data_IF_786167532657
#
_entry.id   IF_786167532657
#
_cell.length_a   1.000
_cell.length_b   1.000
_cell.length_c   1.000
_cell.angle_alpha   90.00
_cell.angle_beta   90.00
_cell.angle_gamma   90.00
#
_symmetry.space_group_name_H-M   'P 1'
#
loop_
_entity.id
_entity.type
_entity.pdbx_description
1 polymer ?
#
# COMPACT_ATOMS: atom_id res chain seq x y z
N UNK A 1 -64.32 49.00 -31.32
CA UNK A 1 -62.87 49.01 -31.57
C UNK A 1 -61.86 48.33 -31.00
N UNK A 2 -61.41 47.06 -31.16
CA UNK A 2 -60.04 46.73 -30.67
C UNK A 2 -60.92 45.57 -29.65
N UNK A 3 -61.10 44.39 -29.78
CA UNK A 3 -60.36 42.79 -29.96
C UNK A 3 -59.17 43.12 -29.12
N UNK A 4 -60.16 41.05 -28.51
CA UNK A 4 -58.58 40.24 -28.13
C UNK A 4 -58.23 39.21 -26.64
N UNK A 5 -59.13 38.34 -26.80
CA UNK A 5 -58.37 36.96 -26.12
C UNK A 5 -58.68 36.15 -24.80
N UNK A 6 -59.14 35.56 -24.65
CA UNK A 6 -58.91 34.01 -24.11
C UNK A 6 -58.05 33.89 -22.96
N UNK A 7 -57.12 33.56 -22.10
CA UNK A 7 -56.46 32.42 -21.50
C UNK A 7 -56.91 32.05 -20.43
N UNK A 8 -56.94 30.97 -20.21
CA UNK A 8 -56.76 29.71 -18.47
C UNK A 8 -55.30 30.04 -17.96
N UNK A 9 -55.48 30.00 -17.04
CA UNK A 9 -54.22 29.85 -16.25
C UNK A 9 -54.02 28.63 -15.51
N UNK A 10 -53.12 27.54 -16.53
CA UNK A 10 -52.95 25.99 -16.00
C UNK A 10 -51.93 26.87 -15.17
N UNK A 11 -52.35 26.20 -13.51
CA UNK A 11 -51.28 25.86 -12.89
C UNK A 11 -50.78 24.47 -12.86
N UNK A 12 -49.40 24.64 -13.40
CA UNK A 12 -48.38 23.67 -13.68
C UNK A 12 -47.38 23.59 -12.56
N UNK A 13 -48.13 22.78 -11.26
CA UNK A 13 -47.12 22.09 -10.31
C UNK A 13 -45.87 21.75 -10.94
N UNK A 14 -44.08 22.16 -10.56
CA UNK A 14 -43.30 22.17 -10.94
C UNK A 14 -42.79 21.31 -9.55
N UNK A 15 -43.07 20.00 -9.52
CA UNK A 15 -42.24 19.33 -8.71
C UNK A 15 -41.22 19.42 -9.08
N UNK A 16 -39.81 20.33 -7.84
CA UNK A 16 -38.47 20.16 -8.36
C UNK A 16 -38.49 18.95 -7.56
N UNK A 17 -38.09 17.62 -8.00
CA UNK A 17 -37.22 16.41 -7.67
C UNK A 17 -35.86 17.02 -7.83
N UNK A 18 -35.71 17.48 -6.50
CA UNK A 18 -33.82 17.27 -6.26
C UNK A 18 -33.79 16.25 -6.13
N UNK A 19 -33.19 15.74 -7.14
CA UNK A 19 -32.08 14.32 -7.57
C UNK A 19 -30.66 15.43 -6.95
N UNK A 20 -30.63 14.88 -5.75
CA UNK A 20 -29.07 14.99 -4.99
C UNK A 20 -27.88 14.27 -6.11
N UNK A 21 -26.49 14.90 -5.74
CA UNK A 21 -25.95 14.40 -6.80
C UNK A 21 -25.96 12.75 -6.70
N UNK A 22 -25.86 12.07 -7.55
CA UNK A 22 -25.88 10.09 -7.57
C UNK A 22 -24.26 10.32 -7.63
N UNK A 23 -23.86 9.94 -5.91
CA UNK A 23 -22.66 9.64 -6.68
C UNK A 23 -22.63 7.97 -6.79
N UNK A 24 -22.83 8.19 -8.26
CA UNK A 24 -22.29 6.30 -8.69
C UNK A 24 -21.20 5.43 -8.42
N UNK A 25 -21.60 4.62 -7.22
CA UNK A 25 -20.12 4.26 -6.57
C UNK A 25 -19.47 3.54 -7.33
N UNK A 26 -18.55 3.88 -7.80
CA UNK A 26 -17.12 3.11 -8.65
C UNK A 26 -17.46 2.01 -8.31
N UNK A 27 -17.87 0.89 -8.52
CA UNK A 27 -17.59 -0.66 -7.84
C UNK A 27 -18.40 -1.46 -6.65
N UNK A 28 -18.95 0.28 -6.00
CA UNK A 28 -19.61 -0.46 -4.87
C UNK A 28 -19.21 -1.59 -3.71
N UNK A 29 -17.78 -1.14 -3.03
CA UNK A 29 -17.26 -2.06 -2.31
C UNK A 29 -18.36 -2.35 -1.35
N UNK A 30 -18.39 -3.78 -0.59
CA UNK A 30 -19.20 -4.48 0.72
C UNK A 30 -17.74 -5.38 1.54
N UNK A 31 -17.93 -4.50 2.74
CA UNK A 31 -16.78 -4.53 4.16
C UNK A 31 -17.68 -5.18 5.01
N UNK A 32 -17.07 -6.11 5.93
CA UNK A 32 -17.03 -7.02 7.03
C UNK A 32 -15.87 -6.91 7.57
N UNK A 33 -16.20 -6.81 9.16
CA UNK A 33 -15.08 -7.16 10.02
C UNK A 33 -15.50 -8.78 10.71
N UNK A 34 -14.11 -9.46 11.05
CA UNK A 34 -14.38 -10.73 11.51
C UNK A 34 -13.95 -10.40 13.15
N UNK A 35 -14.22 -10.99 13.84
CA UNK A 35 -14.55 -10.85 15.32
C UNK A 35 -12.84 -11.07 16.24
N UNK A 36 -11.75 -11.18 15.06
CA UNK A 36 -10.81 -11.67 15.63
C UNK A 36 -9.77 -9.88 14.94
N UNK A 37 -11.30 -8.95 14.34
CA UNK A 37 -10.80 -7.80 13.95
C UNK A 37 -10.20 -7.67 12.36
N UNK A 38 -9.63 -8.63 11.75
CA UNK A 38 -9.60 -8.69 10.38
C UNK A 38 -10.76 -8.08 9.31
N UNK A 39 -10.68 -6.66 9.06
CA UNK A 39 -11.23 -6.13 8.29
C UNK A 39 -11.23 -6.39 6.66
N UNK A 40 -12.48 -7.00 5.86
CA UNK A 40 -12.22 -7.58 4.89
C UNK A 40 -13.19 -6.38 3.80
N UNK A 41 -12.71 -6.26 2.78
CA UNK A 41 -13.57 -5.37 1.44
C UNK A 41 -13.46 -6.23 0.55
N UNK A 42 -14.83 -6.18 -0.88
CA UNK A 42 -14.97 -7.21 -1.07
C UNK A 42 -15.58 -6.17 -2.55
N UNK A 43 -15.15 -6.37 -3.78
CA UNK A 43 -15.61 -5.65 -4.70
C UNK A 43 -15.76 -6.24 -5.69
N UNK A 44 -17.44 -6.42 -6.04
CA UNK A 44 -17.73 -7.64 -7.07
C UNK A 44 -17.56 -7.15 -8.30
N UNK A 45 -16.73 -8.16 -9.33
CA UNK A 45 -16.69 -7.64 -10.56
C UNK A 45 -16.72 -9.06 -11.89
N UNK A 46 -17.61 -9.34 -12.22
CA UNK A 46 -17.71 -10.32 -13.21
C UNK A 46 -17.18 -10.65 -14.40
N UNK A 47 -16.28 -9.60 -15.37
CA UNK A 47 -16.25 -9.14 -16.13
C UNK A 47 -15.23 -10.24 -16.81
N UNK A 48 -14.63 -11.21 -16.23
CA UNK A 48 -13.79 -12.12 -16.42
C UNK A 48 -13.47 -12.79 -15.06
N UNK A 49 -13.26 -14.33 -15.63
CA UNK A 49 -13.22 -15.31 -13.88
C UNK A 49 -12.26 -15.26 -13.82
N UNK A 50 -11.44 -14.17 -12.87
CA UNK A 50 -10.25 -13.45 -12.31
C UNK A 50 -10.68 -13.37 -11.42
N UNK A 51 -9.91 -13.44 -9.75
CA UNK A 51 -10.09 -12.31 -8.81
C UNK A 51 -8.64 -12.25 -8.32
N UNK A 52 -8.48 -10.81 -7.92
CA UNK A 52 -7.53 -10.47 -6.92
C UNK A 52 -7.21 -10.52 -5.83
N UNK A 53 -6.47 -11.36 -4.68
CA UNK A 53 -6.63 -11.39 -3.18
C UNK A 53 -5.43 -10.02 -2.79
N UNK A 54 -5.41 -9.37 -2.14
CA UNK A 54 -4.78 -8.46 -1.69
C UNK A 54 -4.80 -8.98 0.11
N UNK A 55 -3.80 -8.48 0.89
CA UNK A 55 -3.55 -8.71 2.17
C UNK A 55 -2.49 -7.07 2.60
N UNK A 56 -3.25 -6.18 3.16
CA UNK A 56 -2.41 -4.72 3.80
C UNK A 56 -2.42 -4.38 4.99
N UNK A 57 -1.15 -5.01 5.68
CA UNK A 57 -0.79 -4.91 6.89
C UNK A 57 -0.29 -3.63 6.88
N UNK A 58 -1.09 -2.68 8.10
CA UNK A 58 -0.99 -1.40 8.50
C UNK A 58 0.41 -1.11 8.78
N UNK A 59 1.71 -1.47 8.42
CA UNK A 59 2.76 -1.57 8.78
C UNK A 59 3.78 -1.14 7.65
N UNK A 60 4.80 -0.24 7.85
CA UNK A 60 5.82 0.06 6.72
C UNK A 60 7.17 0.44 7.60
N UNK A 61 7.95 0.67 6.64
CA UNK A 61 9.77 1.22 7.31
C UNK A 61 9.16 2.40 8.43
N UNK A 62 8.47 3.14 7.82
CA UNK A 62 8.43 4.01 8.43
C UNK A 62 8.12 3.94 9.96
N UNK A 63 7.66 2.84 10.77
CA UNK A 63 7.77 2.26 11.95
C UNK A 63 8.74 1.03 12.53
N UNK A 64 9.85 1.18 11.29
CA UNK A 64 11.61 0.37 11.73
C UNK A 64 11.60 0.80 13.05
N UNK A 65 12.30 -0.39 14.00
CA UNK A 65 12.92 0.09 15.17
C UNK A 65 14.20 0.90 14.83
N UNK A 66 14.54 1.63 15.71
CA UNK A 66 16.14 2.18 16.03
C UNK A 66 17.00 0.57 16.05
N UNK A 67 18.12 0.59 15.05
CA UNK A 67 19.14 0.15 14.38
C UNK A 67 17.97 -1.33 14.25
N UNK A 68 17.19 -1.16 13.49
CA UNK A 68 16.51 -2.45 13.13
C UNK A 68 15.68 -1.32 11.46
N UNK A 69 16.39 -0.73 10.84
CA UNK A 69 15.95 -0.56 9.71
C UNK A 69 15.93 -0.85 8.64
N UNK A 70 14.75 -1.13 7.41
CA UNK A 70 14.87 -1.96 6.43
C UNK A 70 14.36 -3.24 7.19
N UNK A 71 13.97 -3.50 8.36
CA UNK A 71 13.21 -4.75 8.94
C UNK A 71 11.37 -5.13 8.05
N UNK A 72 11.49 -3.69 8.12
CA UNK A 72 9.78 -4.46 7.74
C UNK A 72 10.29 -4.57 6.14
N UNK A 73 10.60 -4.40 4.63
CA UNK A 73 11.63 -5.32 3.75
C UNK A 73 11.93 -5.90 3.63
N UNK A 74 13.08 -6.40 4.91
CA UNK A 74 13.46 -7.77 5.25
C UNK A 74 11.90 -9.08 5.39
N UNK A 75 11.26 -8.29 6.40
CA UNK A 75 10.37 -9.23 6.84
C UNK A 75 9.19 -9.60 5.32
N UNK A 76 9.30 -8.70 4.40
CA UNK A 76 8.61 -8.63 2.95
C UNK A 76 9.29 -10.38 2.56
N UNK A 77 10.63 -9.83 2.16
CA UNK A 77 11.09 -11.25 1.34
C UNK A 77 11.12 -12.47 2.13
N UNK A 78 11.14 -12.48 3.63
CA UNK A 78 10.83 -13.64 4.39
C UNK A 78 9.66 -14.09 4.28
N UNK A 79 8.89 -13.26 3.86
CA UNK A 79 7.02 -13.96 4.16
C UNK A 79 7.20 -15.05 2.52
N UNK A 80 7.83 -14.78 2.09
CA UNK A 80 8.40 -16.05 0.84
C UNK A 80 9.43 -17.37 1.16
N UNK A 81 9.67 -17.52 2.29
CA UNK A 81 10.42 -18.38 2.60
C UNK A 81 10.70 -19.22 4.08
N UNK A 82 9.36 -19.39 3.89
CA UNK A 82 9.18 -20.56 5.04
C UNK A 82 10.03 -21.98 4.46
N UNK A 83 9.31 -22.82 5.33
CA UNK A 83 10.12 -24.27 5.74
C UNK A 83 10.08 -24.70 4.39
N UNK A 84 10.88 -25.61 3.83
CA UNK A 84 10.38 -26.91 3.60
C UNK A 84 8.67 -27.26 2.95
N UNK A 85 7.91 -27.39 2.35
CA UNK A 85 6.60 -27.87 2.03
C UNK A 85 5.36 -26.95 2.49
N UNK A 86 6.07 -26.03 3.37
CA UNK A 86 5.09 -24.74 3.42
C UNK A 86 4.05 -23.95 2.66
N UNK A 87 3.60 -23.75 2.71
CA UNK A 87 2.45 -22.82 1.20
C UNK A 87 3.03 -21.75 1.12
N UNK A 88 4.11 -20.47 2.10
CA UNK A 88 4.96 -19.62 1.94
C UNK A 88 6.19 -19.94 0.88
N UNK A 89 6.57 -21.04 1.28
CA UNK A 89 7.78 -21.20 0.34
C UNK A 89 7.68 -21.83 -1.07
N UNK A 90 6.16 -22.38 -0.90
CA UNK A 90 5.98 -22.68 -2.51
C UNK A 90 4.75 -21.80 -3.39
N UNK A 91 4.46 -20.52 -3.02
CA UNK A 91 4.06 -19.64 -3.45
C UNK A 91 4.53 -19.31 -5.27
N UNK A 92 5.60 -19.59 -5.49
CA UNK A 92 6.08 -19.23 -6.91
C UNK A 92 5.44 -20.48 -7.97
N UNK A 93 5.59 -21.51 -7.14
CA UNK A 93 5.77 -23.17 -7.83
C UNK A 93 3.83 -22.93 -8.26
N UNK A 94 3.66 -22.84 -6.78
CA UNK A 94 1.90 -22.67 -6.73
C UNK A 94 1.03 -21.99 -8.02
N UNK A 95 1.83 -20.71 -7.77
CA UNK A 95 1.19 -19.47 -8.49
C UNK A 95 1.07 -19.97 -10.18
N UNK A 96 2.65 -20.22 -10.78
CA UNK A 96 2.76 -20.45 -11.95
C UNK A 96 2.28 -21.96 -12.73
N UNK A 97 1.45 -22.65 -11.54
CA UNK A 97 0.79 -23.84 -12.24
C UNK A 97 -0.49 -23.32 -12.09
N UNK A 98 -0.89 -22.64 -11.46
CA UNK A 98 -2.10 -21.92 -11.57
C UNK A 98 -2.14 -20.65 -13.04
N UNK A 99 -1.01 -20.46 -13.39
CA UNK A 99 -1.00 -19.17 -14.12
C UNK A 99 -1.91 -18.08 -13.67
N UNK A 100 -0.98 -18.03 -12.45
CA UNK A 100 -1.51 -16.72 -11.44
C UNK A 100 -0.01 -16.00 -11.86
N UNK A 101 -0.73 -15.03 -10.73
CA UNK A 101 0.63 -13.94 -10.50
C UNK A 101 0.49 -13.14 -8.97
N UNK A 102 1.43 -13.48 -8.58
CA UNK A 102 1.96 -13.03 -6.61
C UNK A 102 2.90 -11.70 -6.90
N UNK A 103 2.83 -10.85 -6.08
CA UNK A 103 4.09 -9.82 -5.87
C UNK A 103 3.73 -9.42 -4.09
N UNK A 104 4.81 -8.60 -3.82
CA UNK A 104 4.59 -8.08 -2.70
C UNK A 104 5.33 -7.00 -2.72
N UNK A 105 5.08 -5.54 -2.02
CA UNK A 105 5.42 -4.45 -1.52
C UNK A 105 5.67 -3.95 -0.27
N UNK A 106 6.95 -2.98 -0.11
CA UNK A 106 6.81 -2.41 1.28
C UNK A 106 6.96 -1.28 0.73
N UNK A 107 5.82 -0.20 1.42
CA UNK A 107 6.11 1.44 1.42
C UNK A 107 6.18 2.04 2.89
N UNK A 108 6.64 2.93 3.61
CA UNK A 108 6.65 3.56 4.39
C UNK A 108 5.50 3.33 5.51
N UNK A 109 4.39 3.50 5.08
CA UNK A 109 2.92 3.34 6.06
C UNK A 109 2.44 1.93 5.81
N UNK A 110 3.14 0.88 4.84
CA UNK A 110 2.19 -0.19 4.74
C UNK A 110 2.57 -1.15 4.16
N UNK A 111 2.91 -2.83 4.29
CA UNK A 111 3.29 -3.84 3.37
C UNK A 111 2.21 -4.68 2.80
N UNK A 112 1.95 -4.79 1.53
CA UNK A 112 0.92 -5.51 0.72
C UNK A 112 1.88 -6.83 0.15
N UNK A 113 0.69 -7.67 0.36
CA UNK A 113 1.04 -9.13 -0.69
C UNK A 113 -0.66 -9.26 -1.50
N UNK A 114 0.11 -9.68 -2.97
CA UNK A 114 -1.36 -10.12 -3.10
C UNK A 114 -1.10 -11.48 -4.23
N UNK A 115 -1.89 -11.68 -4.93
CA UNK A 115 -2.30 -12.31 -5.88
C UNK A 115 -3.19 -12.49 -6.49
N UNK A 116 -3.31 -12.99 -7.91
CA UNK A 116 -4.02 -12.72 -9.00
C UNK A 116 -4.24 -14.20 -9.76
N UNK A 117 -5.50 -14.82 -9.75
CA UNK A 117 -5.60 -16.26 -10.11
C UNK A 117 -6.86 -16.39 -10.64
N UNK A 118 -7.40 -17.38 -11.63
CA UNK A 118 -8.62 -17.77 -11.98
C UNK A 118 -9.65 -18.09 -10.62
N UNK A 119 -10.92 -17.22 -10.69
CA UNK A 119 -12.03 -17.15 -10.00
C UNK A 119 -11.81 -18.56 -8.96
N UNK A 120 -12.29 -19.42 -9.64
CA UNK A 120 -11.67 -20.97 -9.21
C UNK A 120 -10.76 -21.68 -8.12
N UNK A 121 -9.56 -20.76 -8.22
CA UNK A 121 -8.95 -21.29 -7.37
C UNK A 121 -8.71 -20.55 -6.37
N UNK A 122 -9.55 -19.64 -5.86
CA UNK A 122 -9.55 -18.15 -4.46
C UNK A 122 -9.42 -19.02 -3.43
N UNK A 123 -9.69 -20.09 -2.99
CA UNK A 123 -9.15 -20.95 -1.60
C UNK A 123 -7.77 -21.74 -1.95
N UNK A 124 -7.49 -21.79 -2.79
CA UNK A 124 -5.77 -21.42 -2.58
C UNK A 124 -4.94 -20.36 -2.11
N UNK A 125 -4.99 -19.25 -2.83
CA UNK A 125 -4.61 -18.07 -2.20
C UNK A 125 -4.95 -17.44 -0.95
N UNK A 126 -6.23 -18.02 -0.32
CA UNK A 126 -6.94 -17.88 1.10
C UNK A 126 -5.72 -18.74 1.92
N UNK A 127 -5.42 -20.26 1.52
CA UNK A 127 -4.88 -20.98 2.19
C UNK A 127 -3.44 -20.45 2.33
N UNK A 128 -2.70 -19.82 1.31
CA UNK A 128 -1.45 -19.41 1.16
C UNK A 128 -1.51 -18.09 2.45
N UNK A 129 -2.24 -16.88 2.41
CA UNK A 129 -2.42 -16.06 3.40
C UNK A 129 -2.76 -16.20 4.65
N UNK A 130 -3.45 -17.33 4.66
CA UNK A 130 -4.26 -17.59 6.18
C UNK A 130 -2.64 -18.30 6.68
N UNK A 131 -2.12 -19.00 6.19
CA UNK A 131 -0.55 -19.78 6.58
C UNK A 131 0.18 -18.63 7.12
N UNK A 132 0.31 -17.53 6.36
CA UNK A 132 1.53 -16.85 6.44
C UNK A 132 1.15 -15.60 7.85
N UNK A 133 -0.35 -15.65 7.60
CA UNK A 133 -0.64 -14.46 8.45
C UNK A 133 -0.80 -15.52 10.11
N UNK A 134 -1.11 -16.44 10.45
CA UNK A 134 -0.91 -17.18 11.04
C UNK A 134 0.29 -17.55 12.10
N UNK A 135 0.68 -17.95 11.21
CA UNK A 135 2.02 -18.73 11.91
C UNK A 135 3.85 -19.08 11.13
N UNK A 136 3.70 -17.61 10.82
CA UNK A 136 4.84 -17.63 9.51
C UNK A 136 6.06 -17.86 10.20
N UNK A 137 7.15 -19.28 9.71
CA UNK A 137 8.11 -19.74 10.64
C UNK A 137 9.38 -19.03 9.70
N UNK A 138 10.15 -18.58 10.41
CA UNK A 138 11.08 -17.70 9.88
C UNK A 138 12.51 -18.66 10.27
N UNK A 139 13.61 -19.39 9.18
CA UNK A 139 14.21 -19.93 9.49
C UNK A 139 15.59 -19.55 9.09
N UNK A 140 16.54 -19.57 10.26
CA UNK A 140 17.55 -18.72 10.35
C UNK A 140 18.77 -18.66 9.13
N UNK A 141 18.94 -19.94 8.59
CA UNK A 141 20.00 -20.12 7.35
C UNK A 141 18.93 -19.42 5.93
N UNK A 142 18.32 -19.16 6.08
CA UNK A 142 17.30 -18.78 4.68
C UNK A 142 17.28 -17.25 4.98
N UNK A 143 16.99 -16.41 6.01
CA UNK A 143 16.72 -15.61 6.29
C UNK A 143 17.97 -14.83 6.55
N UNK A 144 19.39 -15.69 7.11
CA UNK A 144 20.47 -15.02 6.50
C UNK A 144 20.90 -14.67 4.96
N UNK A 145 20.41 -15.24 4.16
CA UNK A 145 20.46 -16.06 2.85
C UNK A 145 20.34 -14.36 2.23
N UNK A 146 18.89 -14.72 2.98
CA UNK A 146 18.17 -13.41 2.01
C UNK A 146 18.61 -11.70 2.30
N UNK A 147 19.59 -11.24 3.41
CA UNK A 147 19.96 -9.90 3.61
C UNK A 147 21.09 -10.00 2.50
N UNK A 148 21.91 -10.76 1.57
CA UNK A 148 22.80 -10.80 0.89
C UNK A 148 21.93 -10.52 -0.57
N UNK A 149 20.54 -10.74 -0.61
CA UNK A 149 19.67 -10.82 -1.43
C UNK A 149 18.79 -9.08 -1.49
N UNK A 150 19.05 -8.93 -0.39
CA UNK A 150 18.81 -7.64 -0.23
C UNK A 150 19.57 -6.06 -0.65
N UNK A 151 20.91 -6.42 -0.62
CA UNK A 151 22.25 -5.99 -0.16
C UNK A 151 22.18 -5.51 -2.12
N UNK A 152 22.20 -6.48 -2.53
CA UNK A 152 22.80 -6.70 -4.20
C UNK A 152 20.58 -5.55 -4.42
N UNK A 153 19.92 -5.61 -3.83
CA UNK A 153 18.83 -4.94 -4.36
C UNK A 153 18.81 -3.75 -3.92
N UNK A 154 19.48 -3.16 -2.99
CA UNK A 154 19.62 -2.14 -2.64
C UNK A 154 20.99 -1.72 -3.94
N UNK A 155 22.29 -2.05 -3.71
CA UNK A 155 22.90 -2.18 -4.66
C UNK A 155 22.41 -1.15 -6.00
N UNK A 156 21.08 -2.49 -6.65
CA UNK A 156 20.32 -2.21 -8.20
C UNK A 156 19.71 -1.19 -8.00
N UNK A 157 19.00 -1.01 -7.10
CA UNK A 157 17.66 0.31 -7.02
C UNK A 157 18.26 1.30 -6.76
N UNK A 158 19.01 1.60 -5.53
CA UNK A 158 19.76 2.75 -5.03
C UNK A 158 21.26 3.28 -5.54
N UNK A 159 21.94 2.34 -4.80
CA UNK A 159 23.27 3.26 -4.71
C UNK A 159 23.63 2.83 -6.31
N UNK A 160 23.58 2.05 -7.16
CA UNK A 160 23.94 2.18 -8.81
C UNK A 160 23.01 3.04 -9.78
N UNK A 161 21.89 3.53 -9.13
CA UNK A 161 20.81 4.34 -9.76
C UNK A 161 21.19 5.68 -9.56
N UNK A 162 21.92 6.42 -10.48
CA UNK A 162 21.63 7.79 -10.05
C UNK A 162 19.99 8.63 -10.07
N UNK A 163 19.52 8.57 -9.62
CA UNK A 163 17.79 8.70 -9.43
C UNK A 163 17.21 8.20 -8.25
N UNK A 164 17.95 6.84 -7.68
CA UNK A 164 17.36 6.08 -6.62
C UNK A 164 18.46 7.51 -5.88
N UNK A 165 20.09 7.07 -5.73
CA UNK A 165 20.37 8.30 -4.51
C UNK A 165 20.42 9.32 -4.72
N UNK A 166 19.20 10.14 -5.84
CA UNK A 166 19.25 11.39 -5.21
C UNK A 166 17.73 11.47 -4.96
N UNK A 167 16.74 10.86 -5.30
CA UNK A 167 15.11 10.68 -4.30
C UNK A 167 15.52 10.10 -3.01
N UNK A 168 16.76 8.93 -2.77
CA UNK A 168 16.94 8.81 -1.37
C UNK A 168 17.59 10.07 -0.20
N UNK A 169 18.83 10.88 -1.06
CA UNK A 169 19.33 11.93 -0.10
C UNK A 169 18.30 12.87 0.00
N UNK A 170 17.04 13.17 -1.11
CA UNK A 170 16.30 14.42 -1.00
C UNK A 170 15.25 14.31 0.19
N UNK A 171 14.89 12.74 0.97
CA UNK A 171 13.96 12.74 1.66
C UNK A 171 15.25 12.62 3.17
N UNK A 172 15.70 12.19 2.79
CA UNK A 172 17.09 12.56 4.07
C UNK A 172 17.27 13.59 4.53
N UNK A 173 17.54 14.29 3.49
CA UNK A 173 17.40 15.89 4.05
C UNK A 173 16.14 16.92 4.21
N UNK A 174 15.34 16.37 3.68
CA UNK A 174 13.85 17.51 3.96
C UNK A 174 13.33 17.02 5.13
N UNK A 175 13.19 15.53 5.62
CA UNK A 175 12.56 14.97 7.00
C UNK A 175 14.36 15.41 8.14
N UNK A 176 13.35 15.86 8.91
CA UNK A 176 14.66 16.54 9.91
C UNK A 176 14.57 15.56 11.39
N UNK A 177 13.54 15.16 11.52
CA UNK A 177 13.15 13.94 12.07
C UNK A 177 12.09 12.79 12.06
N UNK A 178 10.99 12.97 11.40
CA UNK A 178 10.27 12.28 10.37
C UNK A 178 10.99 10.98 10.24
N UNK A 179 10.51 10.02 10.49
CA UNK A 179 10.92 8.24 9.73
C UNK A 179 10.79 8.07 8.14
N UNK A 180 9.87 9.66 7.46
CA UNK A 180 9.86 9.20 6.10
C UNK A 180 11.42 9.59 5.31
N UNK A 181 12.16 10.43 6.18
CA UNK A 181 13.42 10.69 5.73
C UNK A 181 14.58 9.24 5.74
N UNK A 182 13.78 8.33 6.21
CA UNK A 182 14.70 7.19 6.34
C UNK A 182 14.47 6.40 5.09
N UNK A 183 15.18 5.66 4.59
CA UNK A 183 15.58 4.58 3.20
C UNK A 183 14.70 3.61 3.77
N UNK A 184 13.45 3.26 2.84
CA UNK A 184 12.36 1.95 3.12
C UNK A 184 12.99 0.95 2.83
N UNK A 185 14.36 0.64 2.17
CA UNK A 185 14.64 -0.80 1.97
C UNK A 185 15.96 -0.96 3.23
N UNK A 186 15.97 0.15 3.98
CA UNK A 186 17.64 0.39 5.20
C UNK A 186 18.46 0.34 4.47
N UNK A 187 19.36 1.13 5.42
CA UNK A 187 20.75 1.61 4.78
C UNK A 187 21.38 0.15 5.53
N UNK A 188 22.34 0.46 4.02
CA UNK A 188 23.81 -0.47 3.97
C UNK A 188 23.96 -1.60 5.01
N UNK A 189 24.45 0.14 6.13
CA UNK A 189 25.57 -0.79 7.47
C UNK A 189 23.88 -0.71 8.28
N UNK A 190 22.87 -0.93 8.07
CA UNK A 190 21.57 -1.14 9.09
C UNK A 190 21.13 -1.97 8.52
N UNK A 191 21.05 -2.73 7.29
CA UNK A 191 20.59 -4.26 6.29
C UNK A 191 21.73 -5.04 7.08
N UNK A 192 23.21 -4.99 7.28
CA UNK A 192 24.30 -5.94 7.64
C UNK A 192 23.97 -6.44 9.23
N UNK A 193 23.33 -5.37 9.78
CA UNK A 193 22.90 -5.76 11.11
C UNK A 193 21.76 -6.06 11.89
N UNK A 194 20.69 -6.81 10.52
CA UNK A 194 19.35 -6.99 10.70
C UNK A 194 19.81 -8.78 10.83
N UNK A 195 19.15 -9.17 11.76
CA UNK A 195 18.87 -10.49 12.40
C UNK A 195 17.38 -11.04 11.91
N UNK A 196 17.51 -12.70 12.07
CA UNK A 196 16.10 -13.10 11.80
C UNK A 196 15.22 -13.30 12.88
N UNK A 197 15.82 -12.93 14.00
CA UNK A 197 15.09 -12.40 15.17
C UNK A 197 14.64 -11.16 15.37
N UNK A 198 15.23 -10.13 14.77
CA UNK A 198 14.65 -8.91 14.75
C UNK A 198 13.47 -8.85 13.84
N UNK A 199 13.35 -9.77 12.73
CA UNK A 199 12.12 -10.14 11.74
C UNK A 199 11.24 -10.90 12.49
N UNK A 200 11.21 -11.98 13.76
CA UNK A 200 10.51 -12.42 14.00
C UNK A 200 9.74 -11.40 14.71
N UNK A 201 10.60 -10.59 15.55
CA UNK A 201 9.93 -9.50 16.88
C UNK A 201 8.68 -8.88 16.05
N UNK A 202 9.41 -8.46 14.86
CA UNK A 202 8.45 -7.55 13.75
C UNK A 202 7.09 -7.81 13.35
N UNK A 203 7.21 -9.31 13.20
CA UNK A 203 6.18 -10.17 12.76
C UNK A 203 5.04 -10.26 13.85
N UNK A 204 5.70 -10.74 15.18
CA UNK A 204 5.25 -10.79 15.81
C UNK A 204 4.17 -9.40 16.44
N UNK A 205 4.92 -8.47 16.65
CA UNK A 205 4.59 -7.07 17.30
C UNK A 205 3.49 -6.55 16.21
N UNK A 206 2.91 -6.63 14.76
CA UNK A 206 2.86 -6.23 13.84
C UNK A 206 1.78 -6.67 12.78
N UNK A 207 1.99 -7.92 12.48
CA UNK A 207 1.31 -8.90 11.68
C UNK A 207 0.20 -9.73 12.29
N UNK A 208 -0.77 -9.42 12.42
CA UNK A 208 -1.99 -10.07 12.82
C UNK A 208 -3.48 -9.45 12.80
N UNK A 209 -4.44 -10.40 12.35
CA UNK A 209 -5.73 -9.71 11.56
C UNK A 209 -6.15 -8.33 11.77
N UNK A 210 -6.82 -7.84 13.00
CA UNK A 210 -6.43 -6.83 13.63
C UNK A 210 -5.94 -5.45 13.21
N UNK A 211 -4.49 -5.76 12.70
CA UNK A 211 -3.88 -5.05 11.93
C UNK A 211 -3.80 -4.86 10.11
N UNK A 212 -4.57 -5.61 10.18
CA UNK A 212 -4.78 -5.80 8.10
C UNK A 212 -5.71 -5.94 7.88
N UNK A 213 -6.29 -5.21 6.34
CA UNK A 213 -7.12 -5.27 5.63
C UNK A 213 -6.87 -6.15 4.44
N UNK A 214 -8.19 -7.24 4.29
CA UNK A 214 -7.77 -8.78 2.87
C UNK A 214 -9.00 -7.82 2.05
N UNK A 215 -8.81 -7.63 0.78
CA UNK A 215 -9.00 -7.31 -0.26
C UNK A 215 -9.64 -8.21 -1.13
N UNK A 216 -10.67 -8.66 -1.49
CA UNK A 216 -11.05 -9.30 -3.01
C UNK A 216 -11.55 -8.27 -3.93
N UNK A 217 -10.83 -8.35 -4.99
CA UNK A 217 -12.23 -7.96 -6.16
C UNK A 217 -11.63 -8.95 -7.25
N UNK A 218 -12.87 -8.72 -8.38
CA UNK A 218 -13.03 -9.47 -9.36
C UNK A 218 -14.42 -10.54 -9.12
N UNK A 219 -14.38 -11.64 -10.01
CA UNK A 219 -15.37 -12.26 -10.05
C UNK A 219 -15.20 -13.15 -8.95
N UNK A 220 -16.36 -12.96 -8.04
CA UNK A 220 -16.48 -13.64 -6.77
C UNK A 220 -17.85 -12.79 -6.20
N UNK A 221 -18.34 -13.42 -5.23
CA UNK A 221 -19.69 -13.02 -4.44
C UNK A 221 -19.69 -12.63 -2.89
N UNK A 222 -20.01 -11.70 -2.46
CA UNK A 222 -19.80 -11.22 -1.34
C UNK A 222 -20.37 -11.86 -0.01
N UNK A 223 -21.30 -13.09 -0.29
CA UNK A 223 -21.32 -13.73 0.77
C UNK A 223 -20.35 -14.87 1.04
N UNK A 224 -20.43 -15.62 -0.25
CA UNK A 224 -19.16 -17.08 -0.40
C UNK A 224 -17.95 -16.44 0.10
N UNK A 225 -17.59 -15.06 -0.38
CA UNK A 225 -16.02 -14.84 -0.01
C UNK A 225 -16.57 -14.55 1.68
N UNK A 226 -17.12 -13.78 2.20
CA UNK A 226 -17.72 -14.02 3.46
C UNK A 226 -17.37 -15.28 4.58
N UNK A 227 -18.05 -16.16 4.01
CA UNK A 227 -18.14 -17.90 4.73
C UNK A 227 -16.60 -18.43 4.46
N UNK A 228 -15.93 -18.19 3.33
CA UNK A 228 -14.61 -18.21 2.40
C UNK A 228 -13.52 -18.16 3.83
N UNK A 229 -13.73 -16.74 3.91
CA UNK A 229 -12.80 -15.84 4.79
C UNK A 229 -13.20 -16.11 6.46
N UNK A 230 -14.42 -16.27 6.85
CA UNK A 230 -15.19 -16.67 8.18
C UNK A 230 -13.99 -18.29 8.39
N UNK A 231 -13.82 -19.03 7.50
CA UNK A 231 -13.54 -20.50 7.55
C UNK A 231 -11.75 -20.65 7.60
N UNK A 232 -11.16 -19.72 6.34
CA UNK A 232 -9.72 -19.54 7.01
C UNK A 232 -9.13 -18.72 7.68
N UNK A 233 -9.66 -17.49 8.02
CA UNK A 233 -9.05 -16.76 8.55
C UNK A 233 -9.78 -16.53 10.06
N UNK A 234 -11.19 -16.68 10.52
CA UNK A 234 -11.76 -17.05 11.66
C UNK A 234 -10.95 -17.28 12.89
N UNK A 235 -10.30 -18.36 12.35
CA UNK A 235 -9.42 -18.86 14.41
C UNK A 235 -8.46 -18.36 13.85
N UNK A 236 -7.88 -17.56 13.57
CA UNK A 236 -6.33 -16.64 13.35
C UNK A 236 -6.90 -15.54 14.91
N UNK A 237 -6.01 -15.62 15.85
CA UNK A 237 -6.01 -14.51 17.15
C UNK A 237 -5.29 -13.33 16.70
N UNK A 238 -6.33 -12.79 17.03
CA UNK A 238 -5.66 -11.11 17.00
C UNK A 238 -4.19 -11.20 17.68
N UNK A 239 -3.65 -9.94 17.43
CA UNK A 239 -1.95 -9.61 17.99
C UNK A 239 -2.65 -8.54 18.88
N UNK A 240 -1.35 -8.62 19.83
CA UNK A 240 -1.38 -7.24 20.74
C UNK A 240 0.01 -6.40 20.07
N UNK A 241 -1.19 -5.53 19.22
CA UNK A 241 -0.34 -4.69 18.26
C UNK A 241 0.98 -2.98 19.05
N UNK A 242 2.23 -3.46 18.87
CA UNK A 242 2.96 -2.69 19.42
C UNK A 242 2.26 -1.07 19.30
N UNK A 243 2.81 -0.39 20.76
CA UNK A 243 1.94 0.91 20.27
C UNK A 243 2.94 1.78 19.19
N UNK A 244 2.53 2.51 17.94
CA UNK A 244 3.47 3.63 16.74
C UNK A 244 3.52 4.95 17.66
N UNK A 245 4.89 4.40 17.59
CA UNK A 245 5.50 5.99 17.81
C UNK A 245 6.14 6.60 16.98
N UNK A 246 5.49 7.78 16.21
CA UNK A 246 6.02 8.75 14.95
C UNK A 246 6.37 9.95 15.62
N UNK A 247 7.75 10.10 15.11
CA UNK A 247 8.02 11.89 15.95
C UNK A 247 7.10 12.52 14.60
N UNK A 248 6.67 13.99 14.81
CA UNK A 248 6.43 15.18 14.20
C UNK A 248 7.63 15.71 13.89
N UNK A 249 7.23 15.73 12.37
CA UNK A 249 8.32 17.03 11.96
C UNK A 249 8.21 18.52 12.65
N UNK A 250 9.14 18.56 12.78
CA UNK A 250 8.94 20.35 13.37
C UNK A 250 8.92 20.94 12.00
N UNK A 251 8.66 22.57 12.08
CA UNK A 251 8.24 23.59 11.06
C UNK A 251 10.32 23.61 10.73
N UNK A 252 10.13 23.74 8.98
CA UNK A 252 11.53 24.01 8.41
C UNK A 252 11.68 25.40 8.74
N UNK A 253 10.69 26.46 9.70
CA UNK A 253 11.07 27.87 10.18
C UNK A 253 11.51 28.69 8.66
N UNK A 254 10.86 28.24 7.50
CA UNK A 254 11.15 28.96 6.45
C UNK A 254 12.40 28.91 5.36
N UNK A 255 13.22 27.73 6.24
CA UNK A 255 14.44 27.26 5.56
C UNK A 255 14.54 26.59 4.49
N UNK A 256 14.77 27.14 3.13
CA UNK A 256 15.10 26.71 1.66
C UNK A 256 16.39 25.60 1.77
N UNK A 257 16.25 24.65 1.00
CA UNK A 257 17.81 23.27 0.48
C UNK A 257 18.07 23.26 -0.98
N UNK A 258 18.76 23.74 -1.36
CA UNK A 258 18.82 22.91 -2.46
C UNK A 258 20.05 21.79 -2.35
N UNK A 259 19.79 20.93 -3.15
CA UNK A 259 21.08 19.54 -2.92
C UNK A 259 21.08 19.52 -4.81
N UNK A 260 22.71 19.46 -4.98
CA UNK A 260 22.94 18.99 -6.85
C UNK A 260 24.22 17.91 -6.36
N UNK A 261 23.87 17.09 -7.11
CA UNK A 261 24.20 15.54 -7.41
C UNK A 261 25.22 15.65 -8.49
N UNK A 262 26.04 15.05 -8.71
CA UNK A 262 26.46 15.11 -10.07
C UNK A 262 26.82 13.43 -10.26
N UNK A 263 26.98 12.92 -11.55
CA UNK A 263 27.60 11.37 -11.90
C UNK A 263 27.40 11.30 -13.18
N UNK A 264 28.40 10.90 -13.92
CA UNK A 264 28.72 11.02 -15.17
C UNK A 264 27.75 9.53 -15.98
N UNK A 265 26.97 8.54 -14.97
CA UNK A 265 26.15 7.66 -15.32
C UNK A 265 24.53 8.40 -15.91
N UNK A 266 24.26 10.22 -15.90
CA UNK A 266 23.28 10.58 -16.42
C UNK A 266 23.59 11.50 -18.00
N UNK A 267 22.23 10.72 -18.94
CA UNK A 267 22.55 11.46 -20.19
C UNK A 267 21.98 13.18 -19.93
N UNK A 268 21.32 13.02 -19.02
CA UNK A 268 20.18 14.22 -18.99
C UNK A 268 19.86 14.42 -16.89
N UNK A 269 19.97 16.21 -16.99
CA UNK A 269 19.64 16.46 -15.46
C UNK A 269 18.38 16.31 -15.10
N UNK A 270 18.03 15.80 -13.98
CA UNK A 270 17.23 15.51 -13.32
C UNK A 270 16.36 16.91 -12.15
N UNK A 271 15.51 17.41 -12.02
CA UNK A 271 14.97 18.25 -11.54
C UNK A 271 14.32 17.67 -9.98
N UNK A 272 13.95 17.97 -8.96
CA UNK A 272 12.64 17.85 -8.09
C UNK A 272 12.74 19.20 -6.96
N UNK A 273 11.48 19.68 -6.70
CA UNK A 273 11.22 20.34 -6.20
C UNK A 273 10.42 19.74 -4.74
N UNK A 274 11.15 20.04 -3.52
CA UNK A 274 9.64 19.10 -2.73
C UNK A 274 8.81 20.33 -1.58
N UNK A 275 7.80 20.37 -1.52
CA UNK A 275 6.85 21.37 -0.74
C UNK A 275 5.99 20.81 0.37
N UNK A 276 6.02 21.29 1.44
CA UNK A 276 5.41 20.56 2.84
C UNK A 276 4.00 21.15 2.40
N UNK A 277 2.63 20.24 2.14
CA UNK A 277 1.13 20.35 1.78
C UNK A 277 0.44 20.09 3.14
N UNK A 278 -0.14 20.49 3.74
CA UNK A 278 -1.75 20.64 4.78
C UNK A 278 -1.68 18.54 4.71
N UNK A 279 -1.91 17.99 5.72
CA UNK A 279 -2.46 16.76 5.78
C UNK A 279 -3.61 16.16 5.87
N UNK A 280 -3.93 15.45 4.78
CA UNK A 280 -5.31 15.53 4.08
C UNK A 280 -6.54 15.30 5.43
N UNK A 281 -6.08 14.53 6.20
CA UNK A 281 -6.93 14.09 7.35
C UNK A 281 -6.81 15.22 8.46
N UNK A 282 -6.32 16.29 8.46
CA UNK A 282 -6.02 17.40 9.49
C UNK A 282 -7.13 18.80 8.62
N UNK A 283 -6.61 18.77 7.43
CA UNK A 283 -6.95 20.04 6.51
C UNK A 283 -7.29 19.60 5.20
N UNK A 284 -8.32 18.89 4.84
CA UNK A 284 -9.24 18.49 3.58
C UNK A 284 -9.49 19.10 2.93
N UNK A 285 -9.64 20.18 2.77
CA UNK A 285 -9.80 21.20 1.77
C UNK A 285 -8.78 21.76 0.52
N UNK A 286 -7.64 22.20 1.71
CA UNK A 286 -6.82 22.43 1.52
C UNK A 286 -5.71 21.40 0.77
N UNK A 287 -5.76 20.39 0.86
CA UNK A 287 -5.44 19.06 0.94
C UNK A 287 -5.77 18.50 -1.03
N UNK A 288 -7.00 18.52 -1.02
CA UNK A 288 -8.27 18.54 -2.42
C UNK A 288 -7.47 19.52 -3.02
N UNK A 289 -7.10 20.63 -2.70
CA UNK A 289 -6.90 22.27 -3.28
C UNK A 289 -5.19 22.02 -4.30
N UNK A 290 -4.59 21.38 -3.21
CA UNK A 290 -3.38 20.33 -3.59
C UNK A 290 -3.47 19.86 -4.79
N UNK A 291 -4.31 18.54 -4.67
CA UNK A 291 -4.60 17.69 -5.75
C UNK A 291 -4.67 18.51 -6.78
N UNK A 292 -5.55 19.19 -7.17
CA UNK A 292 -5.90 19.89 -8.02
C UNK A 292 -5.04 20.84 -8.34
N UNK A 293 -4.26 21.66 -7.99
CA UNK A 293 -2.83 22.42 -7.90
C UNK A 293 -1.67 21.05 -9.06
N UNK A 294 -1.82 19.88 -8.03
CA UNK A 294 -0.72 18.98 -8.74
C UNK A 294 -1.06 18.84 -10.48
N UNK A 295 -2.38 18.36 -10.73
CA UNK A 295 -2.54 17.58 -11.59
C UNK A 295 -2.89 19.36 -12.52
N UNK A 296 -2.89 20.47 -12.27
CA UNK A 296 -3.23 21.67 -13.15
C UNK A 296 -1.40 21.76 -13.72
N UNK A 297 -0.51 21.80 -12.75
CA UNK A 297 0.83 21.54 -13.14
C UNK A 297 1.70 20.57 -14.11
N UNK A 298 1.28 19.35 -13.57
CA UNK A 298 2.49 17.91 -14.16
C UNK A 298 1.64 16.84 -15.10
N UNK A 299 0.05 16.92 -14.79
CA UNK A 299 -0.63 15.66 -15.17
C UNK A 299 -0.82 15.64 -16.73
N UNK A 300 0.06 15.28 -17.37
CA UNK A 300 0.09 15.06 -19.09
C UNK A 300 0.18 16.36 -19.72
N UNK A 301 -0.17 16.22 -20.93
CA UNK A 301 0.37 16.96 -22.10
C UNK A 301 0.23 18.42 -22.03
N UNK A 302 -1.19 18.31 -21.66
CA UNK A 302 -1.87 19.74 -21.50
C UNK A 302 -1.55 20.88 -19.83
N UNK A 303 -1.01 20.37 -19.24
CA UNK A 303 -0.41 20.47 -18.09
C UNK A 303 0.76 21.75 -17.84
N UNK A 304 0.69 22.42 -17.18
CA UNK A 304 1.87 23.97 -17.37
C UNK A 304 3.10 23.66 -17.55
N UNK A 305 3.69 22.41 -16.79
CA UNK A 305 5.00 22.52 -16.49
C UNK A 305 5.10 21.58 -18.08
N UNK A 306 4.07 21.53 -18.71
CA UNK A 306 4.77 20.59 -19.95
C UNK A 306 4.62 20.96 -21.54
N UNK A 307 4.06 22.68 -21.30
CA UNK A 307 3.99 23.04 -22.32
C UNK A 307 4.99 24.36 -22.15
#
# INVERSE_FOLDING_TARGET
>A
MKRIFWTQLLLMCMACFSSGPTFAGVFNPKTFTLDNGLTVVVVENHRAPVVAQFVWYKIGSADDPDHARGVAHYLEHLMFKGPEGSLSREIPNILDRLGGMYNASTSADYTNYYEVVASDKIETIMKIEAERMKSLVIQNDEALRELDVILEERKMRIDANPLGRFIETIHAVWFWNHPYGRSGIGWESEIKNLTPQKARNFYQNWYGPNNAILIYTGDVDFEDIKKKVKHYFGDIPERAIAKRIRSVEPSHHGASQTIVMQSEHIAQPYYMEVRSIPRFVAQKKESYATEVLAYLLADGPTSYLYQ
#
